data_IF_911633222658
#
_entry.id   IF_911633222658
#
_cell.length_a   1.000
_cell.length_b   1.000
_cell.length_c   1.000
_cell.angle_alpha   90.00
_cell.angle_beta   90.00
_cell.angle_gamma   90.00
#
_symmetry.space_group_name_H-M   'P 1'
#
loop_
_entity.id
_entity.type
_entity.pdbx_description
1 polymer ?
#
# COMPACT_ATOMS: atom_id res chain seq x y z
N UNK A 1 -24.87 11.89 21.01
CA UNK A 1 -23.41 12.30 20.32
C UNK A 1 -23.63 13.39 19.44
N UNK A 2 -23.02 14.49 19.08
CA UNK A 2 -23.02 15.46 18.18
C UNK A 2 -21.50 14.64 17.41
N UNK A 3 -21.64 14.87 16.10
CA UNK A 3 -21.12 13.69 15.17
C UNK A 3 -19.87 15.08 14.87
N UNK A 4 -18.92 15.30 14.46
CA UNK A 4 -17.75 16.07 13.89
C UNK A 4 -18.01 16.73 12.67
N UNK A 5 -18.28 17.93 12.26
CA UNK A 5 -18.51 18.19 10.40
C UNK A 5 -17.37 17.64 10.10
N UNK A 6 -18.16 16.96 8.79
CA UNK A 6 -17.42 16.40 7.98
C UNK A 6 -16.28 17.35 6.68
N UNK A 7 -15.28 17.26 6.91
CA UNK A 7 -14.66 18.13 6.44
C UNK A 7 -14.28 18.50 4.94
N UNK A 8 -15.55 18.92 4.32
CA UNK A 8 -15.34 19.31 2.79
C UNK A 8 -14.45 19.25 2.06
N UNK A 9 -13.71 20.13 2.71
CA UNK A 9 -12.29 20.75 1.70
C UNK A 9 -11.22 20.39 1.30
N UNK A 10 -11.32 18.96 1.20
CA UNK A 10 -10.56 18.03 0.67
C UNK A 10 -11.42 17.59 -0.39
N UNK A 11 -10.72 17.61 -1.42
CA UNK A 11 -11.24 16.87 -3.00
C UNK A 11 -11.13 15.37 -2.72
N UNK A 12 -12.37 14.51 -2.43
CA UNK A 12 -11.93 12.76 -2.21
C UNK A 12 -11.20 12.80 -3.06
N UNK A 13 -9.68 12.56 -2.81
CA UNK A 13 -8.91 11.50 -3.21
C UNK A 13 -9.54 9.86 -3.86
N UNK A 14 -10.70 9.54 -4.43
CA UNK A 14 -11.19 8.29 -5.36
C UNK A 14 -9.79 7.79 -5.66
N UNK A 15 -9.73 6.11 -5.40
CA UNK A 15 -8.76 5.18 -5.79
C UNK A 15 -9.61 4.43 -6.27
N UNK A 16 -9.32 4.25 -7.77
CA UNK A 16 -10.20 3.09 -8.64
C UNK A 16 -9.40 1.68 -7.89
N UNK A 17 -9.57 0.89 -7.00
CA UNK A 17 -8.68 -0.38 -6.76
C UNK A 17 -10.15 -1.44 -6.84
N UNK A 18 -9.37 -2.27 -7.51
CA UNK A 18 -10.11 -3.69 -7.98
C UNK A 18 -9.33 -4.24 -6.45
N UNK A 19 -10.69 -4.68 -5.56
CA UNK A 19 -10.32 -5.61 -4.39
C UNK A 19 -9.94 -7.42 -4.38
N UNK A 20 -10.04 -7.81 -6.06
CA UNK A 20 -10.17 -8.89 -6.41
C UNK A 20 -8.90 -8.85 -6.98
N UNK A 21 -8.26 -7.99 -7.33
CA UNK A 21 -6.79 -8.54 -8.13
C UNK A 21 -5.93 -8.69 -6.76
N UNK A 22 -5.18 -9.70 -7.03
CA UNK A 22 -4.13 -10.03 -5.66
C UNK A 22 -2.88 -10.66 -6.76
N UNK A 23 -1.74 -9.96 -6.12
CA UNK A 23 -0.28 -9.37 -6.33
C UNK A 23 0.48 -10.35 -5.78
N UNK A 24 1.83 -11.23 -6.43
CA UNK A 24 2.56 -11.70 -5.70
C UNK A 24 3.45 -11.01 -4.90
N UNK A 25 4.02 -11.35 -3.55
CA UNK A 25 4.98 -10.58 -2.91
C UNK A 25 5.86 -11.07 -2.02
N UNK A 26 7.31 -11.23 -1.95
CA UNK A 26 8.32 -11.56 -1.60
C UNK A 26 8.33 -10.99 -0.45
N UNK A 27 8.77 -11.82 0.83
CA UNK A 27 8.88 -11.01 1.52
C UNK A 27 10.42 -10.89 2.02
N UNK A 28 11.05 -9.92 2.29
CA UNK A 28 12.76 -9.73 2.74
C UNK A 28 12.93 -9.69 3.89
N UNK A 29 12.03 -9.71 4.42
CA UNK A 29 12.19 -9.49 6.52
C UNK A 29 10.81 -10.59 7.21
N UNK A 30 11.15 -11.11 8.11
CA UNK A 30 10.35 -12.09 8.80
C UNK A 30 9.13 -11.03 9.22
N UNK A 31 7.70 -11.24 8.90
CA UNK A 31 6.92 -10.61 9.40
C UNK A 31 5.75 -11.43 10.26
N UNK A 32 5.27 -11.14 10.95
CA UNK A 32 3.92 -11.98 11.57
C UNK A 32 4.28 -12.98 11.66
N UNK A 33 3.71 -14.00 10.77
CA UNK A 33 3.91 -15.43 10.72
C UNK A 33 4.76 -15.93 9.28
N UNK A 34 5.14 -14.84 8.44
CA UNK A 34 5.66 -15.42 7.01
C UNK A 34 7.59 -14.93 7.32
N UNK A 35 8.14 -15.67 6.77
CA UNK A 35 9.84 -15.32 7.31
C UNK A 35 10.48 -14.89 5.57
N UNK A 36 11.29 -14.54 6.04
CA UNK A 36 12.02 -14.14 4.72
C UNK A 36 12.15 -15.23 3.59
N UNK A 37 11.86 -14.64 2.28
CA UNK A 37 12.29 -15.22 1.67
C UNK A 37 10.51 -15.88 1.41
N UNK A 38 9.27 -16.30 2.14
CA UNK A 38 8.25 -16.19 1.68
C UNK A 38 7.61 -15.78 0.70
N UNK A 39 6.65 -16.41 -0.37
CA UNK A 39 6.06 -15.44 -0.77
C UNK A 39 4.61 -15.86 -1.39
N UNK A 40 3.48 -15.01 -1.03
CA UNK A 40 1.99 -15.10 -0.83
C UNK A 40 1.92 -13.68 -1.91
N UNK A 41 0.29 -14.18 -2.20
CA UNK A 41 -0.68 -13.41 -3.12
C UNK A 41 -1.88 -12.83 -1.80
N UNK A 42 -1.57 -11.34 -2.55
CA UNK A 42 -2.36 -10.47 -1.31
C UNK A 42 -2.64 -8.81 -1.61
N UNK A 43 -3.62 -8.39 -1.74
CA UNK A 43 -4.31 -7.63 -2.30
C UNK A 43 -3.45 -6.04 -2.41
N UNK A 44 -3.77 -5.19 -3.69
CA UNK A 44 -3.24 -4.20 -3.68
C UNK A 44 -2.78 -2.89 -2.73
N UNK A 45 -3.72 -3.13 -1.80
CA UNK A 45 -3.76 -1.85 -0.55
C UNK A 45 -2.83 -2.81 0.44
N UNK A 46 -2.76 -4.03 0.84
CA UNK A 46 -1.92 -4.97 1.80
C UNK A 46 -0.48 -4.82 0.93
N UNK A 47 0.21 -4.67 -0.12
CA UNK A 47 1.10 -5.26 -1.03
C UNK A 47 2.19 -3.85 -0.77
N UNK A 48 1.15 -2.67 -0.89
CA UNK A 48 1.55 -1.26 -0.85
C UNK A 48 2.18 -0.88 0.85
N UNK A 49 1.30 -1.58 1.49
CA UNK A 49 2.10 -1.60 2.87
C UNK A 49 3.17 -1.99 3.65
N UNK A 50 2.95 -2.84 3.09
CA UNK A 50 4.05 -3.69 3.33
C UNK A 50 5.51 -3.14 2.36
N UNK A 51 5.62 -3.14 1.38
CA UNK A 51 6.49 -2.18 0.55
C UNK A 51 6.66 -1.11 0.74
N UNK A 52 5.70 0.18 1.70
CA UNK A 52 6.27 1.00 2.57
C UNK A 52 7.07 0.74 3.74
N UNK A 53 6.37 -0.51 4.35
CA UNK A 53 7.43 -0.79 5.67
C UNK A 53 9.07 -1.43 5.47
N UNK A 54 9.00 -1.51 3.89
CA UNK A 54 10.35 -2.50 4.16
C UNK A 54 10.80 -3.58 4.29
N UNK A 55 9.43 -4.26 4.06
CA UNK A 55 8.99 -6.07 4.63
C UNK A 55 9.05 -6.54 3.78
N UNK A 56 8.42 -6.03 2.00
CA UNK A 56 8.34 -6.44 0.86
C UNK A 56 9.30 -6.12 -0.09
N UNK A 57 9.62 -6.39 -1.44
CA UNK A 57 10.09 -6.30 -2.33
C UNK A 57 9.07 -5.52 -3.45
N UNK A 58 9.64 -4.48 -3.44
CA UNK A 58 8.74 -3.46 -4.65
C UNK A 58 8.74 -4.27 -6.57
N UNK A 59 8.18 -4.57 -6.39
CA UNK A 59 7.92 -5.57 -7.95
C UNK A 59 7.59 -4.64 -8.61
N UNK A 60 7.58 -5.02 -10.55
CA UNK A 60 6.89 -3.93 -10.96
C UNK A 60 5.69 -3.92 -11.12
N UNK A 61 4.77 -4.59 -10.63
CA UNK A 61 3.43 -5.35 -10.87
C UNK A 61 2.90 -4.35 -9.98
N UNK A 62 3.13 -4.53 -8.49
CA UNK A 62 2.90 -3.19 -7.56
C UNK A 62 2.87 -2.00 -8.16
N UNK A 63 3.45 -1.63 -8.54
CA UNK A 63 4.34 -0.15 -9.29
C UNK A 63 3.18 0.02 -10.36
N UNK A 64 3.08 -0.67 -11.08
CA UNK A 64 2.23 -0.44 -11.99
C UNK A 64 0.45 -0.54 -11.77
N UNK A 65 -0.08 -1.60 -11.29
CA UNK A 65 -1.36 -1.59 -10.39
C UNK A 65 -1.80 -0.16 -9.45
N UNK A 66 -0.66 0.15 -8.83
CA UNK A 66 -0.70 1.61 -8.10
C UNK A 66 -0.88 2.31 -9.23
N UNK A 67 -0.02 2.77 -9.61
CA UNK A 67 -0.21 3.67 -10.65
C UNK A 67 -1.76 3.67 -11.68
N UNK A 68 -2.41 2.24 -12.06
CA UNK A 68 -3.42 2.49 -12.19
C UNK A 68 -4.71 2.86 -11.93
N UNK A 69 -4.41 2.14 -10.66
CA UNK A 69 -5.38 2.67 -9.10
C UNK A 69 -5.32 3.74 -9.33
N UNK A 70 -4.49 5.28 -9.43
CA UNK A 70 -4.00 6.36 -8.90
C UNK A 70 -3.67 6.25 -7.63
N UNK A 71 -2.82 5.52 -7.35
CA UNK A 71 -2.61 5.02 -5.51
C UNK A 71 -0.28 5.09 -5.33
N UNK A 72 -0.22 5.68 -7.04
CA UNK A 72 1.35 5.94 -6.80
C UNK A 72 2.43 6.76 -5.62
N UNK A 73 1.03 7.87 -5.32
CA UNK A 73 1.89 8.30 -4.17
C UNK A 73 1.56 7.76 -2.90
N UNK A 74 1.07 6.79 -2.95
CA UNK A 74 1.06 5.94 -1.47
C UNK A 74 2.30 5.14 -1.04
N UNK A 75 2.73 4.92 -2.32
CA UNK A 75 4.05 3.77 -2.24
C UNK A 75 5.31 4.94 -1.93
N UNK A 76 5.43 5.82 -1.96
CA UNK A 76 5.91 7.03 -1.20
C UNK A 76 6.31 6.78 -0.05
N UNK A 77 7.56 6.00 0.68
CA UNK A 77 8.16 6.19 1.81
C UNK A 77 7.84 7.76 2.47
N UNK A 78 7.38 8.03 3.39
CA UNK A 78 7.04 8.63 4.72
C UNK A 78 8.63 9.49 4.66
N UNK A 79 8.84 10.53 4.12
CA UNK A 79 10.12 11.06 4.73
C UNK A 79 9.80 11.85 5.64
N UNK A 80 10.74 10.88 6.75
CA UNK A 80 10.24 11.69 8.41
C UNK A 80 10.47 12.81 8.29
N UNK A 81 9.37 13.43 8.58
CA UNK A 81 9.45 15.06 8.80
C UNK A 81 10.30 15.62 9.88
N UNK A 82 11.54 15.84 9.72
CA UNK A 82 12.59 15.76 10.59
C UNK A 82 13.66 16.41 9.33
N UNK A 83 13.83 18.03 9.06
CA UNK A 83 14.61 18.70 9.17
C UNK A 83 13.64 20.30 9.39
#
# INVERSE_FOLDING_TARGET
>A
MKRSNINTAKSDKSYNLDLSEVHKVTFQKDFGAFKAGDETHVSLPIAMKWVKMGIVSETSEITSAAATAGCSDLLKKDKKKGE
#
